data_IF_291456077098
#
_entry.id   IF_291456077098
#
_cell.length_a   1.000
_cell.length_b   1.000
_cell.length_c   1.000
_cell.angle_alpha   90.00
_cell.angle_beta   90.00
_cell.angle_gamma   90.00
#
_symmetry.space_group_name_H-M   'P 1'
#
loop_
_entity.id
_entity.type
_entity.pdbx_description
1 polymer ?
#
# COMPACT_ATOMS: atom_id res chain seq x y z
N UNK A 1 7.88 -12.64 -4.09
CA UNK A 1 6.41 -12.56 -4.21
C UNK A 1 5.57 -11.48 -3.39
N UNK A 2 4.86 -10.86 -3.89
CA UNK A 2 3.65 -10.19 -3.30
C UNK A 2 1.96 -10.52 -4.15
N UNK A 3 1.98 -10.91 -3.31
CA UNK A 3 0.08 -10.93 -3.79
C UNK A 3 -0.76 -10.62 -2.80
N UNK A 4 -1.72 -10.26 -4.04
CA UNK A 4 -3.07 -9.55 -3.53
C UNK A 4 -4.17 -10.12 -2.65
N UNK A 5 -4.63 -10.41 -1.76
CA UNK A 5 -5.65 -11.00 -0.67
C UNK A 5 -7.56 -10.79 -1.28
N UNK A 6 -7.95 -11.29 -2.20
CA UNK A 6 -9.08 -11.28 -2.84
C UNK A 6 -10.09 -10.28 -1.30
N UNK A 7 -10.00 -11.64 -0.39
CA UNK A 7 -10.47 -11.60 0.93
C UNK A 7 -10.59 -10.26 1.62
N UNK A 8 -9.83 -9.66 1.27
CA UNK A 8 -9.36 -7.86 1.91
C UNK A 8 -9.79 -6.94 1.18
N UNK A 9 -9.94 -7.24 0.13
CA UNK A 9 -9.89 -5.74 -0.92
C UNK A 9 -11.48 -5.54 -1.13
N UNK A 10 -11.68 -3.65 -1.11
CA UNK A 10 -12.87 -2.87 -1.31
C UNK A 10 -13.90 -3.56 -2.32
N UNK A 11 -14.98 -3.68 -2.05
CA UNK A 11 -15.82 -4.38 -3.09
C UNK A 11 -16.03 -3.43 -4.21
N UNK A 12 -15.17 -2.07 -4.51
CA UNK A 12 -14.90 -1.85 -5.80
C UNK A 12 -13.49 -1.84 -6.26
N UNK A 13 -12.63 -2.76 -5.87
CA UNK A 13 -11.77 -2.80 -6.21
C UNK A 13 -11.12 -4.52 -6.90
N UNK A 14 -11.07 -4.29 -8.14
CA UNK A 14 -10.53 -5.35 -9.19
C UNK A 14 -9.51 -5.99 -8.82
N UNK A 15 -9.01 -7.56 -9.03
CA UNK A 15 -7.73 -8.05 -8.84
C UNK A 15 -7.46 -8.59 -10.17
N UNK A 16 -6.13 -8.51 -10.50
CA UNK A 16 -6.39 -9.70 -11.64
C UNK A 16 -5.80 -11.24 -11.21
N UNK A 17 -6.26 -11.90 -12.43
CA UNK A 17 -5.98 -13.32 -11.75
C UNK A 17 -4.75 -13.69 -11.47
N UNK A 18 -3.74 -13.13 -11.84
CA UNK A 18 -2.00 -13.04 -11.28
C UNK A 18 -2.07 -12.56 -9.72
N UNK A 19 -3.07 -12.26 -9.58
CA UNK A 19 -3.10 -11.23 -8.04
C UNK A 19 -2.72 -10.39 -8.29
N UNK A 20 -1.63 -9.78 -8.96
CA UNK A 20 -0.66 -8.95 -9.32
C UNK A 20 -0.62 -7.66 -9.57
N UNK A 21 -1.96 -7.24 -9.89
CA UNK A 21 -2.29 -5.96 -10.03
C UNK A 21 -3.84 -5.28 -9.72
N UNK A 22 -4.36 -4.23 -9.40
CA UNK A 22 -5.54 -4.07 -8.89
C UNK A 22 -5.35 -2.63 -9.31
N UNK A 23 -7.51 -2.45 -9.86
CA UNK A 23 -8.11 -1.22 -10.30
C UNK A 23 -8.95 -0.90 -9.65
N UNK A 24 -9.54 0.55 -9.55
CA UNK A 24 -10.86 0.55 -9.15
C UNK A 24 -11.69 0.67 -10.19
N UNK A 25 -12.70 -0.18 -10.59
CA UNK A 25 -13.89 -0.58 -11.43
C UNK A 25 -15.06 0.61 -11.33
N UNK A 26 -15.33 1.53 -10.75
CA UNK A 26 -16.53 2.65 -10.28
C UNK A 26 -17.34 2.07 -9.85
N UNK A 27 -17.57 0.64 -9.41
CA UNK A 27 -18.98 0.30 -9.26
C UNK A 27 -18.45 -0.77 -7.86
N UNK A 28 -19.74 -0.66 -6.98
CA UNK A 28 -19.81 -1.72 -5.93
C UNK A 28 -20.02 -2.91 -6.51
N UNK A 29 -19.31 -3.85 -6.21
CA UNK A 29 -19.81 -5.18 -6.98
C UNK A 29 -20.59 -6.03 -5.24
N UNK A 30 -21.70 -6.63 -5.50
CA UNK A 30 -22.12 -7.24 -4.11
C UNK A 30 -21.40 -8.09 -4.35
N UNK A 31 -20.36 -8.59 -3.12
CA UNK A 31 -19.20 -9.24 -2.79
C UNK A 31 -20.06 -9.65 -1.66
N UNK A 32 -20.25 -10.68 -0.85
CA UNK A 32 -20.78 -10.69 -0.01
C UNK A 32 -19.45 -10.68 1.41
N UNK A 33 -18.87 -9.54 1.73
CA UNK A 33 -17.96 -8.44 2.19
C UNK A 33 -18.36 -9.42 3.42
N UNK A 34 -16.60 -10.42 3.93
CA UNK A 34 -16.35 -10.97 5.07
C UNK A 34 -15.65 -9.27 6.18
N UNK A 35 -15.61 -10.01 7.01
CA UNK A 35 -14.78 -9.74 8.32
C UNK A 35 -14.01 -8.63 8.15
N UNK A 36 -12.96 -9.44 7.30
CA UNK A 36 -11.72 -9.24 6.79
C UNK A 36 -11.63 -7.75 5.33
N UNK A 37 -13.13 -7.56 4.64
CA UNK A 37 -12.97 -6.98 3.72
C UNK A 37 -12.47 -5.34 3.79
N UNK A 38 -12.25 -4.52 3.66
CA UNK A 38 -12.46 -2.90 3.61
C UNK A 38 -13.50 -2.38 3.45
N UNK A 39 -14.45 -1.36 3.76
CA UNK A 39 -15.52 -1.13 3.42
C UNK A 39 -15.50 0.49 3.06
N UNK A 40 -14.56 1.07 3.61
CA UNK A 40 -14.33 2.35 3.75
C UNK A 40 -13.82 3.15 2.70
N UNK A 41 -12.63 2.50 2.64
CA UNK A 41 -11.32 2.92 2.38
C UNK A 41 -11.21 1.95 0.70
N UNK A 42 -10.77 2.33 -0.25
CA UNK A 42 -10.42 1.62 -1.54
C UNK A 42 -8.93 1.01 -1.29
N UNK A 43 -8.81 -0.01 0.00
CA UNK A 43 -7.87 -0.63 0.49
C UNK A 43 -7.64 -2.25 -0.20
N UNK A 44 -6.55 -3.01 -0.09
CA UNK A 44 -6.13 -4.35 -0.19
C UNK A 44 -5.28 -4.88 0.39
N UNK A 45 -4.62 -5.69 0.83
CA UNK A 45 -3.31 -6.09 1.41
C UNK A 45 -2.92 -7.21 0.43
N UNK A 46 -1.94 -7.51 1.02
CA UNK A 46 -1.26 -9.01 0.41
C UNK A 46 -1.87 -10.00 1.34
N UNK A 47 -1.89 -11.22 0.23
CA UNK A 47 -2.35 -12.51 0.86
C UNK A 47 -1.40 -13.06 2.59
N UNK A 48 0.11 -13.05 1.98
CA UNK A 48 1.57 -12.87 2.78
C UNK A 48 1.91 -11.72 3.73
N UNK A 49 2.32 -11.84 5.11
CA UNK A 49 2.68 -10.62 5.75
C UNK A 49 4.24 -11.54 6.43
N UNK A 50 4.68 -10.49 6.70
CA UNK A 50 6.51 -10.77 7.21
C UNK A 50 6.17 -10.29 8.95
N UNK A 51 7.06 -11.28 9.33
CA UNK A 51 7.19 -11.49 10.94
C UNK A 51 9.08 -10.95 11.34
N UNK A 52 9.56 -11.53 10.59
CA UNK A 52 10.82 -11.59 10.42
C UNK A 52 11.85 -10.98 8.95
N UNK A 53 13.18 -10.33 9.18
CA UNK A 53 13.87 -10.31 7.98
C UNK A 53 13.64 -9.25 7.36
N UNK A 54 14.08 -9.10 6.27
CA UNK A 54 14.23 -7.94 5.03
C UNK A 54 13.62 -8.18 4.04
N UNK A 55 12.75 -7.12 3.75
CA UNK A 55 11.83 -7.75 2.57
C UNK A 55 11.30 -6.22 1.81
N UNK A 56 11.85 -6.67 0.49
CA UNK A 56 11.33 -5.80 -0.85
C UNK A 56 10.65 -5.97 -2.13
N UNK A 57 9.98 -5.24 -2.42
CA UNK A 57 9.13 -4.98 -3.75
C UNK A 57 9.21 -3.66 -4.21
N UNK A 58 8.66 -4.00 -5.37
CA UNK A 58 8.29 -2.47 -6.39
C UNK A 58 6.81 -2.68 -6.78
N UNK A 59 6.42 -1.17 -6.84
CA UNK A 59 5.16 -1.44 -7.60
C UNK A 59 5.03 -0.28 -8.38
N UNK A 60 4.63 -0.59 -9.59
CA UNK A 60 4.34 0.66 -10.90
C UNK A 60 2.82 1.23 -10.58
N UNK A 61 3.16 2.75 -10.10
CA UNK A 61 1.63 3.02 -10.09
C UNK A 61 1.29 3.58 -11.54
N UNK A 62 2.20 3.77 -12.28
CA UNK A 62 1.76 4.46 -13.79
C UNK A 62 1.83 6.01 -13.82
N UNK A 63 0.97 6.56 -14.29
CA UNK A 63 0.49 8.36 -14.32
C UNK A 63 -0.47 8.27 -13.17
N UNK A 64 -1.19 7.23 -12.78
CA UNK A 64 -2.34 7.69 -11.58
C UNK A 64 -1.78 8.94 -10.84
N UNK A 65 -3.28 9.62 -10.24
CA UNK A 65 -2.72 10.37 -9.81
C UNK A 65 -3.39 10.39 -8.42
N UNK A 66 -3.72 9.03 -7.84
CA UNK A 66 -4.04 9.20 -6.42
C UNK A 66 -3.86 7.52 -6.02
N UNK A 67 -2.98 7.58 -5.06
CA UNK A 67 -2.54 6.18 -4.58
C UNK A 67 -2.27 6.36 -3.51
N UNK A 68 -2.63 5.25 -2.57
CA UNK A 68 -1.28 4.97 -1.35
C UNK A 68 -0.78 3.47 -1.02
N UNK A 69 0.04 3.14 -0.72
CA UNK A 69 1.51 2.67 -0.82
C UNK A 69 1.72 2.02 0.42
N UNK A 70 1.90 1.14 0.99
CA UNK A 70 2.99 0.58 2.51
C UNK A 70 2.76 -0.80 2.68
N UNK A 71 2.79 -0.39 4.03
CA UNK A 71 2.05 -1.87 5.23
C UNK A 71 1.29 -1.17 6.19
N UNK A 72 0.43 -2.52 6.74
CA UNK A 72 -0.46 -2.39 8.06
C UNK A 72 -0.17 -3.59 8.68
N UNK A 73 -0.40 -3.45 10.09
CA UNK A 73 -0.24 -4.14 10.63
C UNK A 73 -1.74 -5.50 10.72
N UNK A 74 -1.70 -6.75 10.90
CA UNK A 74 -2.50 -7.96 10.73
C UNK A 74 -4.16 -7.39 11.00
N UNK A 75 -3.72 -6.83 12.41
CA UNK A 75 -4.47 -6.83 13.69
C UNK A 75 -5.34 -5.50 13.24
N UNK A 76 -5.12 -4.10 12.19
CA UNK A 76 -5.82 -3.19 12.03
C UNK A 76 -7.18 -3.27 12.02
N UNK A 77 -7.97 -2.54 12.04
CA UNK A 77 -9.59 -2.18 11.92
C UNK A 77 -9.81 -2.36 10.32
N UNK A 78 -10.85 -3.24 9.82
CA UNK A 78 -11.19 -3.31 8.18
C UNK A 78 -12.49 -2.51 8.12
N UNK A 79 -13.27 -1.84 9.50
CA UNK A 79 -14.50 -0.97 9.13
C UNK A 79 -14.57 0.04 9.75
N UNK A 80 -15.16 1.08 8.42
CA UNK A 80 -15.35 1.64 9.01
C UNK A 80 -14.20 3.53 8.43
N UNK A 81 -14.23 4.66 9.28
CA UNK A 81 -13.32 5.46 8.95
C UNK A 81 -12.05 4.95 9.68
N UNK A 82 -10.84 4.81 9.22
CA UNK A 82 -9.56 4.49 9.26
C UNK A 82 -8.77 6.13 9.92
N UNK A 83 -8.19 6.10 10.81
CA UNK A 83 -7.29 6.53 11.11
C UNK A 83 -5.39 6.21 10.74
N UNK A 84 -5.23 6.61 9.57
CA UNK A 84 -3.96 6.36 9.08
C UNK A 84 -2.60 7.05 9.96
N UNK A 85 -1.54 5.71 10.53
CA UNK A 85 -1.04 6.65 11.10
C UNK A 85 -0.31 5.17 12.13
N UNK A 86 0.99 5.64 12.20
CA UNK A 86 2.11 4.48 12.81
C UNK A 86 1.66 3.60 14.26
N UNK A 87 1.05 4.77 14.73
CA UNK A 87 0.20 4.62 15.99
C UNK A 87 -1.09 3.87 16.19
N UNK A 88 -1.81 3.64 14.86
CA UNK A 88 -2.62 3.15 14.15
C UNK A 88 -2.31 1.46 13.58
N UNK A 89 -0.99 1.10 13.54
CA UNK A 89 -1.00 0.30 12.86
C UNK A 89 -0.50 0.55 11.48
N UNK A 90 -0.53 1.68 10.59
CA UNK A 90 -0.13 1.75 9.63
C UNK A 90 0.84 2.63 9.31
N UNK A 91 1.68 2.60 8.14
CA UNK A 91 2.95 3.17 7.46
C UNK A 91 2.87 3.19 6.20
N UNK A 92 2.12 4.44 5.80
CA UNK A 92 1.28 4.66 4.34
C UNK A 92 2.28 5.63 4.01
N UNK A 93 2.45 5.93 2.59
CA UNK A 93 2.97 7.56 1.89
C UNK A 93 1.77 7.22 1.01
N UNK A 94 1.41 8.10 0.62
CA UNK A 94 0.06 9.07 -0.25
C UNK A 94 0.56 9.71 -1.45
N UNK A 95 0.03 9.51 -2.63
CA UNK A 95 -0.11 10.63 -4.24
C UNK A 95 -1.52 10.85 -4.07
N UNK A 96 -1.81 12.14 -3.93
CA UNK A 96 -3.04 12.98 -3.72
C UNK A 96 -2.99 13.65 -4.75
N UNK A 97 -3.56 13.97 -6.51
CA UNK A 97 -3.92 14.73 -7.37
C UNK A 97 -2.83 14.54 -8.91
N UNK A 98 -1.75 13.62 -8.22
CA UNK A 98 -0.29 13.47 -8.87
C UNK A 98 0.79 14.36 -8.71
N UNK A 99 0.43 15.20 -7.67
CA UNK A 99 1.51 16.12 -7.39
C UNK A 99 1.75 16.10 -5.50
N UNK A 100 0.68 16.20 -4.87
CA UNK A 100 0.77 15.76 -3.65
C UNK A 100 1.42 14.72 -2.78
N UNK A 101 2.56 14.77 -2.09
CA UNK A 101 2.95 13.28 -1.80
C UNK A 101 3.02 13.70 -0.33
N UNK A 102 2.75 12.87 0.61
CA UNK A 102 2.46 12.88 1.67
C UNK A 102 3.04 11.15 2.81
N UNK A 103 4.01 11.35 3.62
CA UNK A 103 3.58 10.66 4.26
C UNK A 103 2.68 10.60 5.75
N UNK A 104 1.91 9.39 5.99
CA UNK A 104 1.04 9.72 6.99
C UNK A 104 1.22 9.58 8.04
N UNK A 105 2.66 10.21 8.60
CA UNK A 105 2.75 10.43 10.21
C UNK A 105 1.68 11.38 11.63
N UNK A 106 1.79 11.17 12.26
CA UNK A 106 0.98 12.18 13.50
C UNK A 106 1.66 13.17 13.99
N UNK A 107 1.69 14.80 13.06
CA UNK A 107 0.96 14.50 12.56
C UNK A 107 1.67 14.48 10.75
N UNK A 108 0.93 14.49 9.47
CA UNK A 108 1.09 13.96 8.73
C UNK A 108 2.10 15.38 7.94
N UNK A 109 3.23 14.63 7.35
CA UNK A 109 4.54 14.74 6.61
C UNK A 109 4.39 14.76 5.23
N UNK A 110 4.63 16.46 4.64
CA UNK A 110 4.63 15.99 3.17
C UNK A 110 6.21 16.30 2.76
N UNK A 111 5.96 15.30 1.56
CA UNK A 111 7.56 14.76 1.06
C UNK A 111 7.66 15.67 -0.04
N UNK A 112 8.71 16.24 -0.07
CA UNK A 112 9.71 16.71 -1.63
C UNK A 112 9.72 15.88 -2.46
N UNK A 113 8.98 15.67 -3.64
CA UNK A 113 9.15 14.64 -4.32
C UNK A 113 9.34 15.67 -6.27
N UNK A 114 10.28 15.63 -6.57
CA UNK A 114 10.99 15.97 -7.33
C UNK A 114 10.10 15.79 -8.89
N UNK A 115 9.62 16.04 -9.85
CA UNK A 115 8.18 15.87 -10.68
C UNK A 115 7.79 14.02 -10.14
N UNK A 116 6.80 13.56 -11.15
CA UNK A 116 6.29 12.33 -10.88
C UNK A 116 7.07 11.26 -10.18
N UNK A 117 6.47 10.20 -9.72
CA UNK A 117 6.24 9.14 -9.36
C UNK A 117 5.61 7.82 -10.24
N UNK A 118 6.36 7.13 -11.06
CA UNK A 118 5.69 5.87 -11.80
C UNK A 118 5.84 4.56 -10.99
N UNK A 119 7.23 4.99 -10.02
CA UNK A 119 7.53 3.42 -9.41
C UNK A 119 7.79 3.70 -8.47
N UNK A 120 7.24 3.07 -7.42
CA UNK A 120 7.97 3.19 -6.10
C UNK A 120 8.35 1.62 -5.43
N UNK A 121 9.71 2.31 -4.91
CA UNK A 121 9.85 0.93 -4.14
C UNK A 121 9.91 0.54 -2.90
N UNK A 122 9.35 -0.58 -1.91
CA UNK A 122 9.31 -0.30 -0.23
C UNK A 122 10.24 -1.32 0.21
N UNK A 123 10.87 -1.16 0.83
CA UNK A 123 12.05 -1.79 1.97
C UNK A 123 11.62 -1.72 3.55
N UNK A 124 11.40 -3.23 3.54
CA UNK A 124 10.60 -3.23 5.20
C UNK A 124 11.84 -4.00 5.89
N UNK A 125 12.57 -3.50 6.76
CA UNK A 125 13.68 -4.12 7.61
C UNK A 125 13.04 -3.94 8.86
N UNK A 126 12.70 -5.56 9.27
CA UNK A 126 11.75 -5.64 10.74
C UNK A 126 13.20 -5.44 11.71
N UNK A 127 14.26 -6.14 11.63
CA UNK A 127 15.26 -5.93 12.63
C UNK A 127 15.77 -4.50 12.89
N UNK A 128 15.88 -3.98 11.87
CA UNK A 128 16.39 -2.58 11.88
C UNK A 128 14.87 -1.62 12.54
N UNK A 129 13.99 -2.49 12.77
CA UNK A 129 12.61 -1.84 12.47
C UNK A 129 11.95 -0.40 11.95
N UNK A 130 12.20 -0.58 10.31
CA UNK A 130 12.22 0.27 9.47
C UNK A 130 11.57 0.30 8.39
N UNK A 131 10.88 0.83 7.66
CA UNK A 131 10.24 0.85 6.91
C UNK A 131 10.44 1.86 6.14
N UNK A 132 11.27 1.69 4.20
CA UNK A 132 11.82 2.88 3.77
C UNK A 132 11.02 3.02 2.32
N UNK A 133 10.51 3.76 1.70
CA UNK A 133 9.89 4.06 0.51
C UNK A 133 11.00 5.21 -0.35
N UNK A 134 11.07 4.14 -1.93
CA UNK A 134 12.06 5.26 -2.92
C UNK A 134 11.24 5.44 -3.42
N UNK A 135 11.69 6.09 -4.68
CA UNK A 135 11.94 6.62 -6.52
C UNK A 135 12.68 5.61 -6.75
N UNK A 136 12.02 4.94 -7.28
CA UNK A 136 13.20 3.45 -8.00
C UNK A 136 13.79 3.95 -9.20
N UNK A 137 13.35 4.55 -9.69
CA UNK A 137 14.67 5.68 -11.16
C UNK A 137 15.46 6.79 -10.58
N UNK A 138 14.98 7.45 -9.53
CA UNK A 138 15.81 8.24 -9.21
C UNK A 138 16.61 7.79 -8.21
N UNK A 139 16.72 6.44 -7.64
CA UNK A 139 17.28 5.43 -6.68
C UNK A 139 17.49 6.33 -5.41
N UNK A 140 16.31 7.21 -4.98
CA UNK A 140 16.78 8.34 -3.82
C UNK A 140 15.45 7.71 -2.69
N UNK A 141 15.95 7.83 -1.46
CA UNK A 141 14.75 7.29 -0.32
C UNK A 141 13.44 8.74 -0.64
N UNK A 142 12.11 8.21 -0.70
CA UNK A 142 11.35 9.04 -0.41
C UNK A 142 11.05 9.76 0.89
N UNK A 143 10.73 8.74 1.77
CA UNK A 143 10.73 8.52 3.30
C UNK A 143 10.83 7.72 4.26
N UNK A 144 11.34 7.56 5.61
CA UNK A 144 11.42 6.49 6.24
C UNK A 144 10.69 6.32 7.87
N UNK A 145 9.71 5.43 7.77
CA UNK A 145 9.68 5.42 9.37
C UNK A 145 10.00 4.18 10.36
N UNK A 146 10.26 4.71 11.33
CA UNK A 146 10.57 4.13 12.39
C UNK A 146 9.10 2.97 12.78
N UNK A 147 9.46 1.96 12.96
CA UNK A 147 8.35 0.98 13.56
C UNK A 147 8.59 0.71 15.41
N UNK A 148 7.62 0.96 16.10
CA UNK A 148 7.56 1.28 17.59
C UNK A 148 7.68 -0.18 18.12
N UNK A 149 8.72 -0.47 19.19
CA UNK A 149 8.38 -2.06 20.09
C UNK A 149 7.25 -2.61 19.87
N UNK A 150 6.78 -1.65 20.59
CA UNK A 150 4.93 -2.16 20.79
C UNK A 150 4.23 -2.26 19.86
N UNK A 151 4.57 -1.74 18.72
CA UNK A 151 4.18 -2.15 17.42
C UNK A 151 4.13 -3.33 16.93
N UNK A 152 4.83 -4.16 17.47
CA UNK A 152 5.13 -5.55 16.95
C UNK A 152 4.78 -6.89 17.93
N UNK A 153 3.02 -6.64 18.53
CA UNK A 153 2.53 -7.29 19.37
C UNK A 153 2.22 -8.78 18.85
N UNK A 154 3.05 -9.40 17.81
CA UNK A 154 2.86 -10.82 17.48
C UNK A 154 2.40 -10.72 16.35
N UNK A 155 1.57 -9.46 15.46
CA UNK A 155 0.93 -9.21 14.38
C UNK A 155 1.91 -9.49 12.97
N UNK A 156 1.59 -9.93 12.06
CA UNK A 156 2.16 -9.47 10.87
C UNK A 156 2.44 -8.32 10.40
N UNK A 157 3.46 -7.50 9.27
CA UNK A 157 2.77 -6.69 8.21
C UNK A 157 2.79 -7.05 6.87
N UNK A 158 1.74 -6.81 6.68
CA UNK A 158 1.25 -7.06 5.25
C UNK A 158 1.38 -5.57 4.54
N UNK A 159 2.09 -6.03 3.38
CA UNK A 159 1.86 -5.00 2.42
C UNK A 159 0.66 -4.70 2.10
N UNK A 160 0.27 -3.05 1.79
CA UNK A 160 -0.68 -2.67 1.83
C UNK A 160 -0.76 -1.75 0.59
N UNK A 161 -1.59 -2.11 -0.21
CA UNK A 161 -2.28 -1.19 -1.69
C UNK A 161 -3.33 -0.37 -1.64
N UNK A 162 -3.72 0.90 -2.43
CA UNK A 162 -5.13 1.36 -2.47
C UNK A 162 -5.08 2.59 -3.55
N UNK A 163 -6.21 2.39 -4.53
CA UNK A 163 -5.93 3.10 -6.04
C UNK A 163 -6.34 4.70 -5.21
N UNK A 164 -6.12 5.19 -4.12
CA UNK A 164 -6.52 6.49 -3.24
C UNK A 164 -8.31 6.33 -3.18
N UNK A 165 -8.57 7.84 -3.29
CA UNK A 165 -9.60 8.40 -3.09
C UNK A 165 -10.47 8.13 -4.45
N UNK A 166 -11.56 7.96 -4.33
CA UNK A 166 -12.53 7.32 -5.46
C UNK A 166 -12.76 8.76 -6.04
N UNK A 167 -12.37 8.49 -7.20
CA UNK A 167 -12.44 10.19 -8.49
C UNK A 167 -13.37 10.43 -8.91
N UNK A 168 -13.85 11.17 -9.45
CA UNK A 168 -15.08 11.37 -10.21
C UNK A 168 -15.10 11.22 -11.62
N UNK A 169 -13.45 10.44 -12.06
CA UNK A 169 -13.26 10.49 -13.24
C UNK A 169 -12.63 9.20 -13.03
N UNK A 170 -12.80 8.22 -13.67
CA UNK A 170 -12.10 6.65 -13.30
C UNK A 170 -10.73 6.84 -13.90
N UNK A 171 -9.68 6.60 -13.31
CA UNK A 171 -8.29 6.73 -13.41
C UNK A 171 -8.84 5.10 -13.29
N UNK A 172 -8.31 4.68 -14.47
CA UNK A 172 -8.82 2.95 -14.89
C UNK A 172 -6.87 2.02 -14.71
N UNK A 173 -6.30 3.05 -14.60
CA UNK A 173 -4.91 2.49 -14.87
C UNK A 173 -4.38 1.43 -13.34
N UNK A 174 -4.64 0.36 -13.77
CA UNK A 174 -4.26 -0.56 -12.44
C UNK A 174 -2.86 -0.52 -11.91
N UNK A 175 -2.52 -0.29 -10.69
CA UNK A 175 -1.62 -0.72 -9.51
C UNK A 175 -1.01 -1.97 -10.01
N UNK A 176 0.15 -2.01 -10.12
CA UNK A 176 0.99 -2.99 -10.30
C UNK A 176 2.04 -3.61 -9.57
N UNK A 177 1.93 -4.98 -8.87
CA UNK A 177 3.26 -5.24 -8.02
C UNK A 177 3.83 -6.11 -9.11
N UNK A 178 5.26 -5.58 -9.24
CA UNK A 178 6.55 -6.50 -10.11
C UNK A 178 6.98 -7.44 -9.45
N UNK A 179 7.26 -8.63 -10.33
CA UNK A 179 8.02 -9.43 -9.82
C UNK A 179 9.01 -8.81 -9.49
N UNK A 180 9.49 -9.74 -8.44
CA UNK A 180 11.28 -9.77 -7.68
C UNK A 180 11.69 -10.66 -8.91
N UNK A 181 13.22 -9.68 -9.37
CA UNK A 181 14.34 -10.41 -10.42
C UNK A 181 14.48 -11.88 -10.54
N UNK A 182 14.05 -12.44 -9.49
CA UNK A 182 14.73 -14.13 -9.26
C UNK A 182 13.79 -14.85 -10.03
N UNK A 183 12.76 -14.39 -10.71
CA UNK A 183 11.82 -15.42 -11.73
C UNK A 183 12.82 -15.43 -13.16
N UNK A 184 13.50 -14.40 -13.57
CA UNK A 184 14.99 -14.48 -14.32
C UNK A 184 15.48 -16.37 -14.09
N UNK A 185 15.31 -17.50 -14.26
CA UNK A 185 15.84 -19.19 -14.46
C UNK A 185 15.03 -19.74 -15.34
#
# INVERSE_FOLDING_TARGET
>A
DVILDADTAHPRLEISADGRRVKDTGDIRFLHGNEKTFDSHLFVLAKDGYRSGKHYWEVNVGTRKNWALGIALESVPRKGTLNLCPENGFWVIVCADGQDYWAYTNPWTCLTVTGSLSKIGIFLDIPAKQVTFYDVFKAVALYTFSIADDSNQGGKFLPLFSTGLAAAESDTEPLTILPSDDDEE
#
